data_IF_969223701236
#
_entry.id   IF_969223701236
#
_cell.length_a   1.000
_cell.length_b   1.000
_cell.length_c   1.000
_cell.angle_alpha   90.00
_cell.angle_beta   90.00
_cell.angle_gamma   90.00
#
_symmetry.space_group_name_H-M   'P 1'
#
loop_
_entity.id
_entity.type
_entity.pdbx_description
1 polymer ?
#
# COMPACT_ATOMS: atom_id res chain seq x y z
N UNK A 1 -17.64 -22.24 14.24
CA UNK A 1 -18.42 -21.77 12.66
C UNK A 1 -17.81 -22.12 11.37
N UNK A 2 -18.89 -21.86 10.78
CA UNK A 2 -18.14 -22.94 9.18
C UNK A 2 -18.35 -21.77 8.22
N UNK A 3 -17.29 -21.83 7.49
CA UNK A 3 -16.92 -21.21 6.39
C UNK A 3 -16.60 -22.13 5.21
N UNK A 4 -16.36 -21.84 3.52
CA UNK A 4 -16.34 -22.32 2.42
C UNK A 4 -14.91 -22.79 2.69
N UNK A 5 -14.67 -23.91 2.30
CA UNK A 5 -13.27 -24.18 2.27
C UNK A 5 -12.08 -23.51 1.43
N UNK A 6 -11.59 -23.15 1.60
CA UNK A 6 -10.17 -22.67 1.44
C UNK A 6 -9.34 -23.44 0.42
N UNK A 7 -8.82 -23.34 -0.10
CA UNK A 7 -7.61 -24.38 -0.67
C UNK A 7 -6.22 -23.81 -0.22
N UNK A 8 -5.19 -24.47 0.12
CA UNK A 8 -4.14 -24.71 0.60
C UNK A 8 -3.72 -23.61 -1.14
N UNK A 9 -2.38 -22.99 -0.94
CA UNK A 9 -1.64 -22.50 -2.06
C UNK A 9 -0.79 -23.96 -2.35
N UNK A 10 -0.60 -24.61 -2.03
CA UNK A 10 0.45 -25.82 -2.14
C UNK A 10 -1.35 -26.97 -3.36
N UNK A 11 -1.82 -26.93 -2.53
CA UNK A 11 -2.84 -27.20 -3.73
C UNK A 11 -3.74 -26.90 -4.83
N UNK A 12 -3.36 -25.41 -4.79
CA UNK A 12 -3.64 -24.76 -5.89
C UNK A 12 -2.48 -25.07 -6.89
N UNK A 13 -1.35 -24.87 -6.62
CA UNK A 13 -0.03 -24.95 -7.27
C UNK A 13 -0.30 -26.62 -7.98
N UNK A 14 -0.57 -27.41 -7.37
CA UNK A 14 -0.40 -28.47 -7.45
C UNK A 14 -1.51 -28.77 -8.73
N UNK A 15 -2.73 -28.08 -8.73
CA UNK A 15 -3.82 -28.14 -9.60
C UNK A 15 -2.83 -27.19 -11.39
N UNK A 16 -2.17 -26.50 -11.14
CA UNK A 16 -1.80 -25.65 -12.17
C UNK A 16 -0.41 -25.31 -12.41
N UNK A 17 0.15 -26.47 -12.00
CA UNK A 17 1.90 -26.96 -12.26
C UNK A 17 2.00 -27.14 -13.82
N UNK A 18 0.93 -28.16 -14.49
CA UNK A 18 1.01 -28.48 -15.41
C UNK A 18 1.04 -27.02 -16.61
N UNK A 19 0.59 -26.00 -16.80
CA UNK A 19 0.06 -24.77 -17.28
C UNK A 19 1.34 -24.00 -17.42
N UNK A 20 1.46 -23.30 -18.58
CA UNK A 20 2.57 -22.73 -19.27
C UNK A 20 2.61 -21.04 -18.22
N UNK A 21 1.67 -20.76 -17.98
CA UNK A 21 1.47 -19.36 -17.43
C UNK A 21 -0.01 -19.63 -16.68
N UNK A 22 0.54 -18.77 -15.39
CA UNK A 22 -1.21 -18.51 -14.47
C UNK A 22 -1.27 -17.40 -14.18
N UNK A 23 -2.39 -16.94 -14.71
CA UNK A 23 -2.91 -15.70 -14.03
C UNK A 23 -3.18 -15.54 -12.99
N UNK A 24 -3.06 -14.60 -11.92
CA UNK A 24 -3.95 -14.53 -10.66
C UNK A 24 -4.44 -12.86 -10.65
N UNK A 25 -5.21 -12.31 -10.25
CA UNK A 25 -5.44 -10.64 -9.71
C UNK A 25 -4.76 -10.69 -8.82
N UNK A 26 -4.31 -11.51 -7.65
CA UNK A 26 -3.27 -10.45 -6.51
C UNK A 26 -2.11 -11.29 -6.62
N UNK A 27 -1.06 -9.89 -6.34
CA UNK A 27 0.56 -10.07 -6.11
C UNK A 27 1.29 -11.57 -5.45
N UNK A 28 0.56 -11.38 -4.29
CA UNK A 28 1.10 -12.22 -3.18
C UNK A 28 0.80 -13.85 -3.17
N UNK A 29 -0.11 -13.81 -4.05
CA UNK A 29 -1.04 -15.16 -4.72
C UNK A 29 0.34 -15.44 -5.90
N UNK A 30 0.39 -14.87 -7.07
CA UNK A 30 1.60 -15.23 -8.30
C UNK A 30 2.63 -15.62 -7.39
N UNK A 31 2.87 -14.75 -6.17
CA UNK A 31 4.55 -14.78 -5.66
C UNK A 31 4.60 -16.13 -4.99
N UNK A 32 3.22 -16.25 -3.98
CA UNK A 32 3.37 -17.39 -3.84
C UNK A 32 3.62 -18.83 -4.72
N UNK A 33 2.94 -18.91 -5.54
CA UNK A 33 3.02 -20.07 -6.77
C UNK A 33 4.23 -20.21 -7.07
N UNK A 34 5.09 -18.96 -7.89
CA UNK A 34 6.46 -18.98 -7.83
C UNK A 34 7.31 -19.72 -7.11
N UNK A 35 7.24 -19.55 -5.56
CA UNK A 35 7.97 -20.01 -4.76
C UNK A 35 7.82 -21.42 -4.61
N UNK A 36 7.00 -22.03 -5.36
CA UNK A 36 6.51 -23.59 -5.24
C UNK A 36 7.61 -24.21 -6.31
N UNK A 37 8.29 -23.63 -7.15
CA UNK A 37 8.63 -23.86 -8.15
C UNK A 37 10.16 -24.42 -7.83
N UNK A 38 10.20 -25.62 -8.17
CA UNK A 38 11.39 -26.56 -8.03
C UNK A 38 12.72 -25.92 -8.58
N UNK A 39 11.91 -25.60 -9.90
CA UNK A 39 13.00 -25.66 -11.20
C UNK A 39 13.19 -24.17 -11.41
N UNK A 40 14.36 -23.20 -11.89
CA UNK A 40 14.30 -21.78 -12.80
C UNK A 40 13.30 -21.94 -13.92
N UNK A 41 12.53 -21.41 -14.19
CA UNK A 41 12.22 -20.67 -14.61
C UNK A 41 12.52 -19.74 -15.86
N UNK A 42 12.15 -19.28 -17.20
CA UNK A 42 12.50 -18.24 -17.87
C UNK A 42 11.20 -17.30 -17.58
N UNK A 43 11.16 -16.27 -17.07
CA UNK A 43 10.44 -15.24 -17.01
C UNK A 43 9.54 -15.89 -15.59
N UNK A 44 8.00 -15.38 -15.20
CA UNK A 44 7.32 -16.07 -13.90
C UNK A 44 6.49 -16.72 -14.76
N UNK A 45 6.42 -18.08 -13.77
CA UNK A 45 5.11 -18.70 -14.30
C UNK A 45 3.71 -18.92 -13.59
N UNK A 46 3.53 -17.87 -12.63
CA UNK A 46 1.91 -17.08 -11.91
C UNK A 46 2.46 -15.56 -11.88
N UNK A 47 1.72 -14.75 -12.57
CA UNK A 47 1.74 -13.70 -12.98
C UNK A 47 0.61 -12.90 -12.82
N UNK A 48 0.77 -11.84 -12.07
CA UNK A 48 -0.87 -10.55 -12.39
C UNK A 48 -1.01 -10.00 -13.66
N UNK A 49 -2.17 -9.79 -14.82
CA UNK A 49 -2.12 -9.52 -15.90
C UNK A 49 -1.28 -7.85 -16.25
N UNK A 50 -1.13 -7.23 -15.05
CA UNK A 50 -0.35 -6.12 -15.26
C UNK A 50 0.73 -6.11 -15.07
N UNK A 51 1.35 -6.54 -14.41
CA UNK A 51 2.32 -7.32 -14.07
C UNK A 51 3.29 -8.46 -15.82
N UNK A 52 2.25 -8.79 -16.11
CA UNK A 52 2.62 -9.49 -17.40
C UNK A 52 2.78 -9.08 -18.26
N UNK A 53 1.95 -8.24 -18.54
CA UNK A 53 1.89 -6.50 -19.46
C UNK A 53 3.87 -6.02 -19.45
N UNK A 54 3.94 -5.64 -18.04
CA UNK A 54 5.32 -4.74 -18.07
C UNK A 54 6.56 -5.61 -18.07
N UNK A 55 5.98 -6.79 -18.57
CA UNK A 55 7.24 -8.08 -18.36
C UNK A 55 7.26 -8.38 -20.14
N UNK A 56 6.80 -8.07 -20.76
CA UNK A 56 6.25 -7.92 -22.49
C UNK A 56 7.20 -6.38 -22.90
N UNK A 57 6.65 -5.71 -22.24
CA UNK A 57 7.31 -4.23 -22.42
C UNK A 57 8.53 -3.79 -21.51
N UNK A 58 9.27 -4.34 -20.94
CA UNK A 58 10.22 -3.73 -20.16
C UNK A 58 11.62 -3.00 -20.96
N UNK A 59 11.24 -2.88 -22.23
CA UNK A 59 12.46 -1.75 -22.52
C UNK A 59 11.79 -0.45 -23.21
N UNK A 60 10.39 -0.56 -22.54
CA UNK A 60 9.76 0.97 -22.76
C UNK A 60 9.14 1.65 -21.13
N UNK A 61 9.47 2.31 -20.76
CA UNK A 61 8.95 3.71 -19.89
C UNK A 61 7.52 3.58 -20.10
N UNK A 62 6.63 2.37 -19.91
CA UNK A 62 5.57 2.41 -19.39
C UNK A 62 4.99 3.20 -18.34
N UNK A 63 4.16 4.18 -18.35
CA UNK A 63 3.66 4.71 -17.21
C UNK A 63 2.72 3.71 -16.46
N UNK A 64 2.92 3.89 -14.97
CA UNK A 64 1.74 3.42 -13.62
C UNK A 64 1.17 5.10 -13.18
N UNK A 65 0.25 4.47 -12.18
CA UNK A 65 -0.46 5.43 -11.51
C UNK A 65 0.41 6.83 -10.85
N UNK A 66 1.75 6.27 -10.63
CA UNK A 66 2.41 8.07 -10.81
C UNK A 66 3.18 8.23 -11.62
N UNK A 67 3.22 8.08 -12.53
CA UNK A 67 3.58 8.32 -13.90
C UNK A 67 2.48 9.05 -14.31
N UNK A 68 1.54 8.82 -14.41
CA UNK A 68 0.30 8.99 -15.00
C UNK A 68 0.01 10.26 -14.32
N UNK A 69 0.48 10.34 -12.58
CA UNK A 69 0.23 11.35 -12.14
C UNK A 69 0.75 12.54 -12.55
N UNK A 70 2.02 12.81 -12.44
CA UNK A 70 2.86 13.14 -12.62
C UNK A 70 2.90 13.93 -14.48
N UNK A 71 2.24 13.28 -14.91
CA UNK A 71 2.15 13.94 -16.68
C UNK A 71 0.31 14.40 -16.42
N UNK A 72 -0.39 13.75 -15.91
CA UNK A 72 -1.72 14.87 -15.00
C UNK A 72 -0.88 16.43 -14.81
N UNK A 73 -0.51 16.06 -13.54
CA UNK A 73 0.06 17.35 -12.88
C UNK A 73 0.57 18.32 -13.75
N UNK A 74 1.38 18.25 -14.76
CA UNK A 74 2.37 19.04 -15.65
C UNK A 74 1.51 19.50 -17.05
N UNK A 75 0.46 18.85 -17.67
CA UNK A 75 -0.32 18.91 -18.41
C UNK A 75 -1.91 19.39 -18.26
N UNK A 76 -2.26 19.67 -17.27
CA UNK A 76 -3.46 20.36 -17.46
C UNK A 76 -3.10 21.66 -16.05
N UNK A 77 -3.97 22.37 -16.03
CA UNK A 77 -4.25 23.30 -14.94
C UNK A 77 -4.78 22.98 -13.82
N UNK A 78 -5.03 21.81 -13.33
CA UNK A 78 -5.56 20.80 -12.18
C UNK A 78 -4.57 21.00 -10.72
N UNK A 79 -5.01 21.44 -9.56
CA UNK A 79 -4.13 21.31 -8.22
C UNK A 79 -3.97 19.82 -8.40
N UNK A 80 -2.45 19.21 -7.56
CA UNK A 80 -2.13 18.24 -7.46
C UNK A 80 -3.48 17.20 -6.41
N UNK A 81 -4.15 17.68 -6.20
CA UNK A 81 -5.24 16.84 -4.98
C UNK A 81 -6.38 16.82 -6.25
N UNK A 82 -6.94 17.73 -6.84
CA UNK A 82 -7.59 17.55 -8.08
C UNK A 82 -7.53 16.31 -9.19
N UNK A 83 -5.65 16.48 -9.77
CA UNK A 83 -5.01 15.67 -10.38
C UNK A 83 -5.51 14.23 -9.82
N UNK A 84 -5.14 13.90 -8.72
CA UNK A 84 -4.49 12.87 -8.49
C UNK A 84 -6.35 11.86 -7.77
N UNK A 85 -6.91 13.04 -7.23
CA UNK A 85 -8.65 12.12 -7.06
C UNK A 85 -9.26 11.91 -8.47
N UNK A 86 -8.86 13.07 -9.74
CA UNK A 86 -10.21 12.69 -11.31
C UNK A 86 -8.86 11.97 -11.91
N UNK A 87 -7.58 11.18 -11.41
CA UNK A 87 -6.67 10.28 -12.12
C UNK A 87 -7.40 9.02 -11.24
N UNK A 88 -7.28 8.98 -9.68
CA UNK A 88 -8.05 7.58 -9.27
C UNK A 88 -9.35 7.29 -9.84
N UNK A 89 -10.06 8.15 -10.05
CA UNK A 89 -11.65 7.62 -10.15
C UNK A 89 -11.87 7.54 -12.05
N UNK A 90 -11.06 7.72 -12.73
CA UNK A 90 -10.55 7.44 -14.36
C UNK A 90 -9.97 5.87 -14.30
N UNK A 91 -9.11 5.91 -13.69
CA UNK A 91 -8.87 4.95 -13.48
C UNK A 91 -9.26 3.17 -12.94
N UNK A 92 -9.88 3.99 -11.78
CA UNK A 92 -10.99 3.03 -11.45
C UNK A 92 -11.85 2.52 -12.24
N UNK A 93 -12.66 3.55 -12.52
CA UNK A 93 -13.87 3.71 -13.37
C UNK A 93 -13.28 2.66 -14.97
N UNK A 94 -11.93 2.81 -15.42
CA UNK A 94 -11.90 2.14 -16.61
C UNK A 94 -11.49 0.63 -16.14
N UNK A 95 -10.68 0.20 -15.21
CA UNK A 95 -11.18 -0.92 -14.16
C UNK A 95 -12.10 -1.77 -14.10
N UNK A 96 -13.42 -1.47 -13.66
CA UNK A 96 -14.63 -1.70 -13.71
C UNK A 96 -15.65 -2.24 -15.03
N UNK A 97 -15.24 -0.84 -16.17
CA UNK A 97 -16.27 -0.77 -17.01
C UNK A 97 -15.37 -1.55 -18.16
N UNK A 98 -13.87 -1.53 -18.20
CA UNK A 98 -13.03 -1.80 -19.51
C UNK A 98 -12.57 -0.63 -20.65
N UNK A 99 -13.26 0.74 -20.26
CA UNK A 99 -13.03 1.77 -21.57
C UNK A 99 -12.67 2.30 -20.48
N UNK A 100 -11.58 3.32 -20.91
CA UNK A 100 -10.96 4.24 -20.53
C UNK A 100 -11.68 5.83 -20.46
N UNK A 101 -12.71 5.88 -21.96
CA UNK A 101 -14.09 6.84 -21.62
C UNK A 101 -15.19 6.52 -20.99
N UNK A 102 -15.41 5.33 -20.45
CA UNK A 102 -17.00 5.11 -19.74
C UNK A 102 -17.20 6.10 -18.46
N UNK A 103 -16.23 6.49 -17.63
CA UNK A 103 -16.10 7.86 -16.50
C UNK A 103 -17.17 9.07 -17.06
N UNK A 104 -17.06 9.43 -18.64
CA UNK A 104 -18.14 10.21 -19.17
C UNK A 104 -19.31 9.97 -19.05
N UNK A 105 -19.73 9.01 -19.43
CA UNK A 105 -21.46 8.38 -19.34
C UNK A 105 -21.87 8.50 -17.96
N UNK A 106 -21.13 8.93 -16.90
CA UNK A 106 -21.95 9.58 -15.44
C UNK A 106 -21.98 10.98 -15.56
N UNK A 107 -22.87 11.39 -15.33
CA UNK A 107 -22.68 12.68 -15.05
C UNK A 107 -22.20 13.79 -13.85
N UNK A 108 -22.08 13.20 -12.83
CA UNK A 108 -21.02 13.53 -11.78
C UNK A 108 -19.32 13.99 -12.51
N UNK A 109 -19.29 13.04 -13.63
CA UNK A 109 -18.04 13.25 -14.12
C UNK A 109 -17.59 13.77 -15.21
N UNK A 110 -19.01 14.21 -16.48
CA UNK A 110 -18.85 14.81 -17.36
C UNK A 110 -18.46 15.93 -17.54
N UNK A 111 -17.08 16.31 -16.76
CA UNK A 111 -16.92 18.13 -16.88
C UNK A 111 -15.78 18.10 -17.80
N UNK A 112 -14.95 19.00 -17.73
CA UNK A 112 -13.98 19.09 -18.94
C UNK A 112 -12.73 18.99 -17.87
N UNK A 113 -12.67 19.01 -16.99
CA UNK A 113 -11.27 18.67 -15.73
C UNK A 113 -11.24 16.88 -16.38
N UNK A 114 -12.63 16.20 -16.28
CA UNK A 114 -12.51 14.90 -16.57
C UNK A 114 -11.91 14.20 -17.71
N UNK A 115 -11.99 15.43 -18.70
CA UNK A 115 -12.08 14.90 -20.60
C UNK A 115 -10.14 15.38 -20.54
N UNK A 116 -9.91 16.26 -19.85
CA UNK A 116 -8.50 16.71 -19.62
C UNK A 116 -7.62 15.79 -19.01
N UNK A 117 -8.33 14.60 -18.32
CA UNK A 117 -7.19 13.72 -17.59
C UNK A 117 -7.35 12.63 -18.50
N UNK A 118 -8.59 12.68 -18.72
CA UNK A 118 -8.89 11.53 -20.20
C UNK A 118 -8.24 11.36 -21.10
N UNK A 119 -7.41 12.74 -22.31
CA UNK A 119 -6.82 13.12 -22.73
C UNK A 119 -5.34 12.83 -22.45
N UNK A 120 -5.15 12.91 -21.43
CA UNK A 120 -3.89 12.98 -20.74
C UNK A 120 -3.42 11.34 -20.95
N UNK A 121 -4.14 11.28 -20.24
CA UNK A 121 -3.88 9.28 -19.83
C UNK A 121 -3.59 8.49 -21.18
N UNK A 122 -4.95 8.80 -22.49
CA UNK A 122 -5.61 8.33 -23.63
C UNK A 122 -4.00 8.65 -24.52
N UNK A 123 -2.80 9.42 -24.08
CA UNK A 123 -2.10 10.65 -25.33
C UNK A 123 -0.19 9.67 -24.64
N UNK A 124 -0.72 9.33 -23.34
CA UNK A 124 0.98 8.58 -22.68
C UNK A 124 1.48 7.01 -23.21
N UNK A 125 2.16 6.47 -23.00
CA UNK A 125 2.38 5.06 -22.82
C UNK A 125 1.99 4.66 -21.78
N UNK A 126 1.32 4.37 -21.17
CA UNK A 126 0.99 3.68 -20.08
C UNK A 126 0.51 1.60 -19.88
N UNK A 127 0.22 1.34 -18.82
CA UNK A 127 0.49 -0.04 -18.54
C UNK A 127 -1.25 -0.80 -18.99
N UNK A 128 -2.24 0.70 -19.01
CA UNK A 128 -3.48 -0.06 -18.60
C UNK A 128 -3.66 -0.33 -20.64
N UNK A 129 -3.02 1.24 -21.39
CA UNK A 129 -3.62 1.13 -22.60
C UNK A 129 -2.90 -0.31 -23.12
N UNK A 130 -1.81 -0.53 -22.65
CA UNK A 130 -0.88 -1.93 -22.87
C UNK A 130 -1.59 -3.30 -22.95
N UNK A 131 -1.73 -3.32 -21.36
CA UNK A 131 -3.08 -4.66 -21.00
C UNK A 131 -3.80 -4.59 -21.97
N UNK A 132 -4.96 -3.57 -22.59
CA UNK A 132 -6.05 -3.87 -23.63
C UNK A 132 -5.53 -3.82 -24.71
N UNK A 133 -4.20 -4.28 -24.91
CA UNK A 133 -3.68 -5.11 -26.75
C UNK A 133 -2.67 -5.86 -26.79
N UNK A 134 -2.33 -6.15 -25.28
CA UNK A 134 -1.20 -7.39 -25.75
C UNK A 134 -2.07 -8.69 -25.71
N UNK A 135 -1.29 -9.76 -25.94
CA UNK A 135 -2.15 -11.15 -26.93
C UNK A 135 -1.19 -11.83 -26.28
N UNK A 136 -1.37 -12.63 -25.12
CA UNK A 136 -0.67 -14.13 -25.02
C UNK A 136 -0.98 -15.00 -25.75
N UNK A 137 0.35 -15.80 -26.33
CA UNK A 137 0.67 -16.84 -27.50
C UNK A 137 -0.40 -17.57 -27.15
N UNK A 138 -1.05 -17.87 -28.43
CA UNK A 138 -2.26 -19.18 -28.56
C UNK A 138 -1.66 -20.55 -28.62
N UNK A 139 -0.40 -20.21 -28.54
CA UNK A 139 0.43 -21.94 -27.97
C UNK A 139 0.41 -21.81 -26.59
N UNK A 140 -0.01 -21.42 -25.87
CA UNK A 140 0.48 -21.48 -24.12
C UNK A 140 -0.73 -21.94 -23.75
N UNK A 141 -0.75 -22.75 -22.87
CA UNK A 141 -1.58 -23.27 -22.27
C UNK A 141 -1.72 -22.33 -20.74
N UNK A 142 -2.99 -21.99 -21.03
CA UNK A 142 -3.31 -20.91 -19.41
C UNK A 142 -4.25 -21.28 -18.34
N UNK A 143 -4.19 -21.07 -17.27
CA UNK A 143 -4.64 -20.86 -16.07
C UNK A 143 -4.41 -19.74 -15.42
N UNK A 144 -6.18 -19.73 -14.90
CA UNK A 144 -6.56 -18.50 -14.86
C UNK A 144 -7.07 -18.98 -13.05
N UNK A 145 -6.57 -18.29 -11.56
CA UNK A 145 -6.90 -18.51 -10.51
C UNK A 145 -7.30 -17.03 -9.61
N UNK A 146 -8.84 -17.54 -9.42
CA UNK A 146 -10.05 -16.51 -8.79
C UNK A 146 -10.42 -15.48 -9.91
N UNK A 147 -10.82 -16.55 -11.13
CA UNK A 147 -11.38 -15.41 -12.29
C UNK A 147 -12.43 -14.40 -11.69
N UNK A 148 -13.56 -15.05 -10.62
CA UNK A 148 -14.13 -13.72 -10.37
C UNK A 148 -13.68 -12.24 -9.31
N UNK A 149 -12.41 -12.43 -9.29
CA UNK A 149 -11.72 -11.07 -8.42
C UNK A 149 -10.86 -10.48 -9.96
N UNK A 150 -11.13 -10.91 -11.22
CA UNK A 150 -10.30 -9.73 -12.11
C UNK A 150 -11.34 -9.11 -12.44
N UNK A 151 -10.62 -7.59 -12.45
CA UNK A 151 -10.86 -6.27 -13.30
C UNK A 151 -11.08 -6.61 -14.73
N UNK A 152 -11.98 -5.72 -16.00
CA UNK A 152 -12.34 -5.94 -16.98
C UNK A 152 -11.05 -5.43 -17.25
N UNK A 153 -9.73 -4.54 -17.05
CA UNK A 153 -8.48 -5.03 -17.57
C UNK A 153 -7.92 -6.06 -17.74
N UNK A 154 -8.11 -6.51 -16.16
CA UNK A 154 -7.34 -7.74 -16.42
C UNK A 154 -8.24 -9.26 -17.22
N UNK A 155 -8.93 -8.83 -17.10
CA UNK A 155 -9.79 -9.95 -18.44
C UNK A 155 -8.93 -9.81 -19.67
N UNK A 156 -9.37 -8.42 -20.20
CA UNK A 156 -8.78 -7.84 -21.48
C UNK A 156 -7.02 -8.90 -22.02
N UNK A 157 -6.32 -8.63 -20.76
CA UNK A 157 -5.02 -9.84 -21.46
C UNK A 157 -5.32 -10.92 -21.28
N UNK A 158 -6.24 -11.67 -21.04
CA UNK A 158 -6.42 -13.56 -20.67
C UNK A 158 -7.14 -13.99 -22.27
N UNK A 159 -5.97 -14.84 -22.75
CA UNK A 159 -6.51 -15.85 -24.35
C UNK A 159 -8.18 -15.79 -24.39
N UNK A 160 -8.56 -16.22 -25.49
CA UNK A 160 -9.81 -16.67 -25.72
C UNK A 160 -9.81 -17.76 -25.07
N UNK A 161 -9.30 -19.01 -24.63
CA UNK A 161 -9.22 -20.24 -24.47
C UNK A 161 -8.27 -20.33 -23.42
N UNK A 162 -8.98 -20.59 -21.82
CA UNK A 162 -8.24 -21.13 -20.52
C UNK A 162 -8.84 -21.46 -19.64
N UNK A 163 -8.21 -22.40 -18.80
CA UNK A 163 -8.79 -23.04 -17.55
C UNK A 163 -8.66 -22.25 -16.02
N UNK A 164 -10.07 -22.33 -15.23
CA UNK A 164 -10.24 -21.43 -14.24
C UNK A 164 -10.09 -22.60 -12.84
N UNK A 165 -9.95 -21.78 -12.07
CA UNK A 165 -9.72 -22.57 -10.57
C UNK A 165 -9.79 -21.82 -9.28
N UNK A 166 -11.21 -22.39 -8.89
CA UNK A 166 -11.07 -21.68 -7.64
C UNK A 166 -10.71 -21.59 -6.31
N UNK A 167 -10.49 -20.31 -5.50
CA UNK A 167 -9.82 -20.63 -4.47
C UNK A 167 -10.83 -21.08 -3.24
N UNK A 168 -11.66 -21.00 -3.45
CA UNK A 168 -12.68 -21.79 -2.45
C UNK A 168 -13.11 -23.02 -3.00
N UNK A 169 -13.17 -23.83 -2.20
CA UNK A 169 -14.50 -25.05 -2.66
C UNK A 169 -15.88 -24.97 -1.96
N UNK A 170 -16.70 -25.73 -3.03
CA UNK A 170 -17.85 -26.09 -2.41
C UNK A 170 -18.19 -26.82 -1.38
N UNK A 171 -17.83 -26.91 -0.39
CA UNK A 171 -17.71 -27.48 1.05
C UNK A 171 -17.47 -26.50 2.00
N UNK A 172 -18.21 -27.16 3.30
CA UNK A 172 -17.80 -26.56 4.34
C UNK A 172 -16.64 -27.11 5.38
N UNK A 173 -16.17 -25.82 6.01
CA UNK A 173 -14.92 -26.34 7.06
C UNK A 173 -15.18 -25.13 8.58
N UNK A 174 -14.25 -26.35 9.76
CA UNK A 174 -14.59 -25.39 10.77
C UNK A 174 -13.25 -24.61 10.86
N UNK A 175 -14.00 -23.62 11.57
CA UNK A 175 -12.48 -22.24 11.84
C UNK A 175 -12.22 -22.89 13.17
N UNK A 176 -11.17 -23.08 13.78
CA UNK A 176 -10.51 -23.03 15.09
C UNK A 176 -10.74 -22.40 16.01
N UNK A 177 -10.64 -22.32 17.13
CA UNK A 177 -11.26 -21.60 18.26
C UNK A 177 -10.65 -20.08 18.50
N UNK A 178 -11.64 -19.29 18.71
CA UNK A 178 -11.15 -17.79 18.99
C UNK A 178 -10.64 -17.81 20.38
N UNK A 179 -9.25 -16.97 20.34
CA UNK A 179 -9.07 -17.20 22.08
C UNK A 179 -9.06 -15.38 22.38
N UNK A 180 -9.82 -15.35 23.82
CA UNK A 180 -10.36 -14.19 23.98
C UNK A 180 -8.93 -13.83 24.34
N UNK A 181 -8.64 -12.12 25.10
CA UNK A 181 -8.03 -11.63 25.78
C UNK A 181 -8.56 -10.16 26.31
N UNK A 182 -7.97 -10.09 27.67
CA UNK A 182 -8.35 -8.98 28.35
C UNK A 182 -7.84 -7.36 28.13
N UNK A 183 -6.90 -7.83 27.20
CA UNK A 183 -6.33 -6.76 26.91
C UNK A 183 -5.55 -6.92 24.96
N UNK A 184 -5.27 -5.60 24.30
CA UNK A 184 -4.41 -5.75 22.95
C UNK A 184 -3.41 -5.98 23.34
N UNK A 185 -3.02 -5.39 25.03
CA UNK A 185 -1.19 -5.43 25.07
C UNK A 185 -0.99 -6.93 24.74
N UNK A 186 -1.89 -7.85 25.53
CA UNK A 186 -1.68 -9.32 26.29
C UNK A 186 -1.53 -9.96 24.73
N UNK A 187 -2.79 -9.71 23.88
CA UNK A 187 -2.86 -9.92 22.59
C UNK A 187 -1.00 -9.91 21.65
N UNK A 188 -0.64 -8.82 21.95
CA UNK A 188 0.67 -8.30 21.17
C UNK A 188 1.64 -9.03 21.85
N UNK A 189 1.96 -9.22 23.24
CA UNK A 189 2.91 -10.05 24.28
C UNK A 189 2.70 -11.14 23.43
N UNK A 190 1.71 -11.73 23.39
CA UNK A 190 1.29 -13.63 22.89
C UNK A 190 1.80 -13.94 21.33
N UNK A 191 1.65 -12.53 20.62
CA UNK A 191 2.28 -12.80 19.28
C UNK A 191 3.46 -12.54 19.25
N UNK A 192 4.42 -11.79 20.20
CA UNK A 192 5.62 -11.90 20.04
C UNK A 192 7.06 -12.56 20.82
N UNK A 193 5.96 -13.06 21.63
CA UNK A 193 6.58 -14.39 22.36
C UNK A 193 6.25 -15.64 21.59
N UNK A 194 5.41 -16.06 20.82
CA UNK A 194 5.39 -16.76 19.63
C UNK A 194 6.54 -16.55 18.39
N UNK A 195 6.52 -15.18 18.14
CA UNK A 195 7.65 -15.06 16.98
C UNK A 195 9.24 -15.09 17.62
N UNK A 196 9.24 -15.10 19.08
CA UNK A 196 10.52 -15.65 18.94
C UNK A 196 10.85 -16.51 19.44
N UNK A 197 9.92 -17.88 19.51
CA UNK A 197 10.00 -19.14 19.54
C UNK A 197 9.77 -19.78 18.13
N UNK A 198 9.82 -19.01 17.12
CA UNK A 198 9.43 -19.59 15.49
C UNK A 198 10.75 -18.49 14.79
N UNK A 199 10.98 -18.53 13.79
CA UNK A 199 11.53 -17.88 12.91
C UNK A 199 10.66 -16.89 12.45
N UNK A 200 11.02 -15.98 12.14
CA UNK A 200 10.15 -14.66 11.45
C UNK A 200 9.59 -14.28 10.67
N UNK A 201 11.03 -15.11 9.31
CA UNK A 201 10.16 -15.52 8.25
C UNK A 201 8.93 -16.78 8.00
N UNK A 202 8.79 -17.27 8.82
CA UNK A 202 7.80 -18.23 8.61
C UNK A 202 6.29 -16.99 9.59
N UNK A 203 6.53 -16.44 10.07
CA UNK A 203 4.93 -15.84 10.81
C UNK A 203 4.14 -14.39 9.96
N UNK A 204 2.98 -14.36 9.58
CA UNK A 204 2.48 -13.34 9.41
C UNK A 204 1.70 -13.13 10.62
N UNK A 205 1.37 -11.47 10.75
CA UNK A 205 0.35 -11.20 11.30
C UNK A 205 -0.45 -10.16 10.78
N UNK A 206 -2.01 -10.95 10.47
CA UNK A 206 -3.36 -10.12 10.15
C UNK A 206 -4.07 -9.25 10.90
N UNK A 207 -3.35 -8.06 10.67
CA UNK A 207 -4.31 -6.57 11.46
C UNK A 207 -4.54 -5.52 10.76
N UNK A 208 -5.63 -4.78 10.84
CA UNK A 208 -6.09 -3.49 9.86
C UNK A 208 -5.34 -2.36 10.49
N UNK A 209 -4.57 -1.89 9.08
CA UNK A 209 -3.54 -0.77 9.23
C UNK A 209 -4.24 0.59 10.17
N UNK A 210 -3.31 0.95 10.79
CA UNK A 210 -3.99 2.41 11.46
C UNK A 210 -5.03 1.76 12.92
N UNK A 211 -5.18 0.18 13.01
CA UNK A 211 -5.73 0.30 14.21
C UNK A 211 -4.73 -0.18 15.31
N UNK A 212 -5.30 0.08 16.63
CA UNK A 212 -3.97 -0.04 17.65
C UNK A 212 -2.92 -1.33 17.73
N UNK A 213 -3.69 -2.47 17.15
CA UNK A 213 -3.11 -3.76 16.83
C UNK A 213 -1.80 -3.60 16.12
N UNK A 214 -1.85 -2.87 14.85
CA UNK A 214 -0.99 -2.29 14.35
C UNK A 214 0.44 -1.44 14.38
N UNK A 215 -0.13 -0.76 15.42
CA UNK A 215 0.79 0.23 15.69
C UNK A 215 1.32 -0.84 17.74
N UNK A 216 0.58 -1.44 17.93
CA UNK A 216 1.22 -2.16 18.88
C UNK A 216 1.70 -3.21 18.53
N UNK A 217 1.69 -3.88 17.52
CA UNK A 217 2.74 -5.04 16.84
C UNK A 217 3.83 -4.87 16.46
N UNK A 218 3.96 -3.71 15.70
CA UNK A 218 5.02 -2.91 15.06
C UNK A 218 6.23 -2.63 16.47
N UNK A 219 5.76 -1.99 16.78
CA UNK A 219 6.53 -1.36 18.06
C UNK A 219 6.65 -2.38 19.31
N UNK A 220 6.36 -3.25 19.68
CA UNK A 220 6.87 -4.56 20.64
C UNK A 220 7.71 -5.25 19.50
N UNK A 221 8.03 -5.64 17.78
CA UNK A 221 8.58 -6.32 17.36
C UNK A 221 9.66 -5.77 17.18
N UNK A 222 9.93 -4.00 17.06
CA UNK A 222 10.73 -3.11 17.03
C UNK A 222 11.83 -3.12 18.04
N UNK A 223 11.25 -3.13 19.58
CA UNK A 223 11.22 -3.16 20.82
C UNK A 223 12.21 -4.70 21.24
N UNK A 224 12.16 -5.41 20.49
CA UNK A 224 13.03 -6.68 20.44
C UNK A 224 13.67 -7.25 19.33
N UNK A 225 14.11 -6.29 18.25
CA UNK A 225 14.93 -5.96 17.44
C UNK A 225 14.24 -7.33 16.63
N UNK A 226 13.58 -7.15 16.56
CA UNK A 226 12.31 -8.73 14.99
C UNK A 226 12.22 -7.92 13.96
N UNK A 227 12.46 -8.47 12.72
CA UNK A 227 12.98 -7.88 11.49
C UNK A 227 11.63 -7.85 11.32
N UNK A 228 10.77 -6.88 10.46
CA UNK A 228 9.52 -6.83 9.89
C UNK A 228 9.85 -6.46 8.16
N UNK A 229 9.14 -7.59 7.43
CA UNK A 229 8.90 -7.41 6.15
C UNK A 229 8.15 -5.66 5.60
N UNK A 230 8.90 -4.96 5.28
CA UNK A 230 8.42 -3.77 5.15
C UNK A 230 8.79 -3.53 3.58
N UNK A 231 8.12 -3.01 2.74
CA UNK A 231 8.16 -1.76 1.70
C UNK A 231 8.98 -0.53 2.41
N UNK A 232 9.70 -0.16 1.91
CA UNK A 232 10.75 1.06 2.69
C UNK A 232 9.63 2.10 2.83
N UNK A 233 8.89 3.00 3.46
CA UNK A 233 8.05 4.32 3.09
C UNK A 233 9.17 5.13 3.13
N UNK A 234 9.86 5.93 2.04
CA UNK A 234 10.22 7.23 2.14
C UNK A 234 10.01 8.15 3.62
N UNK A 235 8.66 8.23 3.67
CA UNK A 235 8.10 9.04 4.89
C UNK A 235 8.64 8.79 6.37
N UNK A 236 9.04 7.36 6.49
CA UNK A 236 9.57 7.16 7.42
C UNK A 236 11.05 6.99 7.60
N UNK A 237 11.86 7.68 6.62
CA UNK A 237 12.91 7.80 6.53
C UNK A 237 13.29 9.03 7.23
N UNK A 238 14.81 9.23 7.62
CA UNK A 238 14.69 9.85 9.13
C UNK A 238 15.57 11.47 8.27
N UNK A 239 16.03 11.21 7.43
CA UNK A 239 16.83 12.29 6.47
C UNK A 239 15.46 13.57 5.65
N UNK A 240 14.75 12.41 5.63
CA UNK A 240 13.31 13.13 4.64
C UNK A 240 12.57 13.65 5.75
N UNK A 241 11.95 13.29 6.34
CA UNK A 241 11.78 13.93 7.54
C UNK A 241 12.13 14.99 8.42
N UNK A 242 13.39 15.16 8.25
CA UNK A 242 13.96 16.26 9.06
C UNK A 242 14.17 17.05 7.84
N UNK A 243 14.47 16.79 6.73
CA UNK A 243 14.20 17.75 5.44
C UNK A 243 12.86 18.40 5.84
N UNK A 244 11.99 17.92 5.51
CA UNK A 244 10.62 18.91 5.76
C UNK A 244 10.17 19.57 6.59
N UNK A 245 10.82 19.06 8.28
CA UNK A 245 10.72 19.83 9.17
C UNK A 245 11.93 21.31 9.05
N UNK A 246 13.09 20.98 8.35
CA UNK A 246 13.78 22.16 8.09
C UNK A 246 12.97 23.17 7.24
N UNK A 247 12.50 22.40 6.09
CA UNK A 247 11.71 23.67 4.81
C UNK A 247 10.87 24.72 6.08
N UNK A 248 9.66 23.84 6.63
CA UNK A 248 9.00 24.54 7.47
C UNK A 248 9.50 25.31 8.55
N UNK A 249 10.47 25.16 9.34
CA UNK A 249 10.85 25.86 9.79
C UNK A 249 11.80 27.02 9.26
N UNK A 250 11.90 26.96 7.85
CA UNK A 250 12.92 28.24 7.51
C UNK A 250 11.79 29.29 6.94
N UNK A 251 10.59 28.53 6.78
CA UNK A 251 9.65 29.00 5.87
C UNK A 251 8.84 30.27 7.05
N UNK A 252 8.78 29.62 8.27
CA UNK A 252 8.24 29.85 9.39
C UNK A 252 9.24 31.14 9.86
N UNK A 253 8.24 32.13 10.82
CA UNK A 253 8.87 33.60 10.76
C UNK A 253 9.66 33.32 12.49
N UNK A 254 10.51 34.30 12.43
CA UNK A 254 11.75 35.09 13.20
C UNK A 254 12.35 34.67 14.54
N UNK A 255 11.19 33.91 15.31
CA UNK A 255 11.17 33.61 16.23
C UNK A 255 10.62 31.88 16.50
N UNK A 256 11.73 31.29 16.57
CA UNK A 256 11.96 29.34 16.84
C UNK A 256 12.81 29.43 18.01
N UNK A 257 12.14 28.32 18.72
CA UNK A 257 12.86 27.87 20.24
C UNK A 257 13.62 26.91 19.85
N UNK A 258 14.43 26.62 20.45
CA UNK A 258 15.76 26.00 20.25
C UNK A 258 15.19 24.38 20.74
N UNK A 259 13.87 23.67 21.35
CA UNK A 259 13.33 22.45 21.45
C UNK A 259 12.93 22.63 19.70
N UNK A 260 12.32 23.22 19.66
CA UNK A 260 11.93 22.70 17.59
C UNK A 260 12.64 22.72 16.93
N UNK A 261 14.11 23.63 17.11
CA UNK A 261 15.11 23.39 15.99
C UNK A 261 15.72 21.62 16.26
N UNK A 262 15.64 20.95 17.41
CA UNK A 262 16.83 19.83 17.75
C UNK A 262 16.61 19.24 16.60
N UNK A 263 15.96 18.61 16.03
CA UNK A 263 16.17 18.11 14.40
C UNK A 263 17.42 18.38 13.72
N UNK A 264 16.58 19.65 13.14
CA UNK A 264 18.21 20.20 12.48
C UNK A 264 19.53 20.68 13.01
N UNK A 265 19.25 20.55 14.32
CA UNK A 265 20.74 21.28 15.20
C UNK A 265 21.64 19.72 15.33
N UNK A 266 20.69 18.30 15.94
CA UNK A 266 21.49 17.28 15.41
C UNK A 266 22.22 17.01 13.84
N UNK A 267 21.00 17.56 12.90
CA UNK A 267 21.61 17.25 11.32
C UNK A 267 22.43 17.71 11.18
N UNK A 268 22.68 19.20 11.42
CA UNK A 268 24.14 19.68 11.20
C UNK A 268 25.10 19.51 12.26
N UNK A 269 25.21 18.64 13.31
CA UNK A 269 26.45 18.51 14.49
C UNK A 269 26.42 19.75 14.82
N UNK A 270 25.27 20.77 15.40
CA UNK A 270 25.36 21.88 15.87
C UNK A 270 24.91 21.52 17.55
N UNK A 271 25.41 21.95 18.28
CA UNK A 271 25.48 21.59 20.12
C UNK A 271 25.24 23.07 20.24
N UNK A 272 23.59 23.39 20.87
CA UNK A 272 22.95 24.20 21.81
C UNK A 272 22.83 23.53 23.28
N UNK A 273 23.19 24.20 24.27
CA UNK A 273 23.14 23.47 25.89
C UNK A 273 21.62 23.31 25.71
N UNK A 274 21.30 22.50 26.03
CA UNK A 274 19.56 21.95 27.14
C UNK A 274 19.22 23.31 27.87
N UNK A 275 19.69 23.64 28.40
CA UNK A 275 19.56 24.74 29.55
C UNK A 275 18.68 25.84 28.45
N UNK A 276 18.93 26.47 27.49
CA UNK A 276 18.48 26.99 26.55
C UNK A 276 16.76 26.83 25.62
N UNK A 277 16.69 25.20 25.81
CA UNK A 277 15.93 24.71 24.77
C UNK A 277 14.05 25.31 25.07
N UNK A 278 14.11 25.86 26.00
CA UNK A 278 13.01 27.56 25.49
C UNK A 278 13.06 28.50 25.23
N UNK A 279 14.44 28.69 24.89
CA UNK A 279 15.03 29.56 24.71
C UNK A 279 14.98 29.85 22.84
N UNK A 280 14.66 31.49 22.51
CA UNK A 280 14.17 31.85 21.30
C UNK A 280 15.79 31.73 20.55
N UNK A 281 16.04 31.38 19.52
CA UNK A 281 17.10 31.30 18.73
C UNK A 281 18.01 32.21 18.39
N UNK A 282 17.08 33.43 17.74
CA UNK A 282 17.46 34.91 17.85
C UNK A 282 18.40 35.38 19.27
N UNK A 283 17.92 34.92 20.22
CA UNK A 283 18.12 35.88 21.44
C UNK A 283 19.85 35.08 22.49
N UNK A 284 19.81 33.95 21.94
CA UNK A 284 21.03 33.21 22.37
C UNK A 284 22.21 33.56 22.02
N UNK A 285 22.50 34.67 20.93
CA UNK A 285 23.57 35.35 20.41
C UNK A 285 25.17 34.26 20.05
N UNK A 286 25.42 33.19 20.08
CA UNK A 286 25.66 32.26 20.33
C UNK A 286 26.39 32.04 18.98
N UNK A 287 27.45 31.46 18.59
CA UNK A 287 28.12 31.07 17.14
C UNK A 287 27.33 30.00 16.22
N UNK A 288 26.80 29.19 17.05
CA UNK A 288 25.99 27.81 16.95
C UNK A 288 24.76 28.41 16.61
N UNK A 289 24.07 29.17 17.13
CA UNK A 289 23.12 30.15 17.32
C UNK A 289 22.83 30.51 15.72
N UNK A 290 23.79 31.66 15.54
CA UNK A 290 23.68 32.41 14.58
C UNK A 290 23.74 31.75 13.10
N UNK A 291 24.62 30.44 13.01
CA UNK A 291 24.91 29.88 12.03
C UNK A 291 23.68 28.66 11.55
N UNK A 292 22.75 28.47 12.61
CA UNK A 292 21.78 27.94 12.57
C UNK A 292 20.56 29.03 11.64
N UNK A 293 20.61 29.80 12.26
CA UNK A 293 19.74 31.49 11.68
C UNK A 293 20.17 31.31 10.17
N UNK A 294 21.20 31.64 10.36
CA UNK A 294 21.77 31.74 8.50
C UNK A 294 21.11 30.46 7.69
N UNK A 295 21.82 29.79 8.50
CA UNK A 295 20.88 28.36 7.48
C UNK A 295 19.48 28.72 7.08
N UNK A 296 18.63 28.79 7.87
CA UNK A 296 17.16 28.87 7.91
C UNK A 296 16.89 30.09 6.69
N UNK A 297 17.36 31.06 7.08
CA UNK A 297 17.44 31.70 6.25
C UNK A 297 17.91 31.77 4.60
N UNK A 298 18.92 31.29 4.60
CA UNK A 298 19.33 30.66 3.21
C UNK A 298 18.33 29.91 2.50
N UNK A 299 17.98 28.64 3.39
CA UNK A 299 16.59 28.11 2.84
C UNK A 299 15.80 28.36 2.80
N UNK A 300 14.79 29.21 3.21
CA UNK A 300 14.00 30.15 2.88
C UNK A 300 13.58 30.95 1.92
N UNK A 301 15.41 31.44 1.63
CA UNK A 301 15.44 31.98 0.28
C UNK A 301 15.72 31.20 -1.27
N UNK A 302 15.86 30.14 -0.97
CA UNK A 302 16.08 29.15 -1.85
C UNK A 302 15.45 28.09 -2.85
N UNK A 303 15.72 27.61 -3.32
CA UNK A 303 15.16 26.60 -4.31
C UNK A 303 14.68 25.39 -3.50
N UNK A 304 13.87 23.91 -3.16
CA UNK A 304 14.04 23.23 -2.95
C UNK A 304 15.30 22.60 -3.38
N UNK A 305 15.90 22.00 -4.77
CA UNK A 305 17.56 21.94 -4.95
C UNK A 305 18.07 22.13 -3.68
N UNK A 306 18.55 23.43 -4.06
CA UNK A 306 19.71 24.46 -3.26
C UNK A 306 19.88 24.00 -1.39
N UNK A 307 18.37 23.82 -1.11
CA UNK A 307 17.78 23.71 0.03
C UNK A 307 18.71 22.04 0.37
N UNK A 308 18.08 20.81 -0.29
CA UNK A 308 18.21 19.76 -0.33
C UNK A 308 20.06 19.52 -0.35
N UNK A 309 20.81 20.47 -1.27
CA UNK A 309 21.90 20.38 -1.33
C UNK A 309 23.04 20.91 -0.10
N UNK A 310 22.16 22.14 0.17
CA UNK A 310 22.40 22.92 1.53
C UNK A 310 22.99 21.88 2.95
N UNK A 311 21.93 20.76 3.15
CA UNK A 311 21.68 20.14 4.08
C UNK A 311 22.92 18.71 4.16
N UNK A 312 23.64 18.54 2.89
CA UNK A 312 24.32 17.48 2.44
C UNK A 312 22.97 16.58 2.31
N UNK A 313 21.35 16.65 2.28
CA UNK A 313 20.37 15.43 2.10
C UNK A 313 20.51 14.26 1.47
N UNK A 314 21.12 13.15 1.86
CA UNK A 314 20.85 12.35 0.59
C UNK A 314 19.50 12.02 0.56
N UNK A 315 18.62 12.62 -0.63
CA UNK A 315 17.43 12.13 -1.12
C UNK A 315 17.53 10.63 -1.84
N UNK A 316 16.54 10.19 -1.99
CA UNK A 316 16.56 8.74 -2.74
C UNK A 316 16.34 9.23 -4.16
N UNK A 317 17.36 8.61 -5.01
CA UNK A 317 17.70 8.86 -6.74
C UNK A 317 16.13 8.88 -7.10
N UNK A 318 14.89 8.12 -6.94
CA UNK A 318 14.29 8.01 -7.44
C UNK A 318 13.06 8.76 -7.13
N UNK A 319 12.90 9.45 -6.03
CA UNK A 319 12.31 10.53 -5.23
C UNK A 319 12.86 11.57 -5.95
N UNK A 320 14.08 11.73 -6.54
CA UNK A 320 14.51 13.14 -6.84
C UNK A 320 14.28 13.32 -8.47
N UNK A 321 14.16 12.23 -9.44
CA UNK A 321 13.81 12.17 -10.62
C UNK A 321 12.11 12.39 -10.71
N UNK A 322 11.59 12.00 -9.96
CA UNK A 322 10.03 12.65 -9.45
C UNK A 322 9.76 13.79 -9.63
N UNK A 323 10.77 15.17 -8.32
CA UNK A 323 10.49 15.74 -7.97
C UNK A 323 10.81 16.63 -9.07
N UNK A 324 12.13 16.58 -10.20
CA UNK A 324 12.34 17.18 -11.06
C UNK A 324 11.57 16.93 -12.20
N UNK A 325 10.68 16.08 -12.04
CA UNK A 325 9.53 15.92 -13.29
C UNK A 325 8.11 17.04 -13.06
N UNK A 326 7.97 16.84 -11.28
CA UNK A 326 7.10 17.74 -11.51
C UNK A 326 7.85 18.80 -11.21
N UNK A 327 8.44 19.06 -11.59
CA UNK A 327 8.97 20.83 -11.58
C UNK A 327 9.19 21.56 -10.14
N UNK A 328 9.05 21.01 -9.05
CA UNK A 328 9.57 21.34 -8.41
C UNK A 328 11.12 21.38 -6.94
N UNK A 329 11.52 20.68 -7.80
CA UNK A 329 13.03 20.88 -7.38
C UNK A 329 13.43 22.59 -7.20
N UNK A 330 13.07 22.88 -8.69
CA UNK A 330 13.63 24.57 -8.75
C UNK A 330 12.42 25.56 -8.68
N UNK A 331 12.06 24.79 -7.58
CA UNK A 331 10.56 25.88 -7.24
C UNK A 331 11.08 26.59 -5.87
N UNK A 332 10.46 27.85 -5.41
CA UNK A 332 11.16 28.88 -4.48
C UNK A 332 10.74 27.84 -3.12
N UNK A 333 11.35 27.95 -1.99
CA UNK A 333 10.81 27.17 -0.39
C UNK A 333 9.75 27.97 -0.42
N UNK A 334 8.57 27.46 -0.21
CA UNK A 334 7.48 27.89 0.63
C UNK A 334 6.48 27.32 0.77
N UNK A 335 5.17 27.29 2.02
CA UNK A 335 4.34 26.73 2.52
C UNK A 335 3.32 25.94 1.69
N UNK A 336 3.17 26.33 0.35
CA UNK A 336 2.65 25.66 -0.60
C UNK A 336 3.45 24.39 -1.17
N UNK A 337 4.83 24.49 -1.60
CA UNK A 337 5.67 23.70 -1.47
C UNK A 337 5.85 22.46 -0.80
N UNK A 338 5.96 22.50 0.45
CA UNK A 338 5.70 21.80 1.46
C UNK A 338 4.84 21.25 1.48
N UNK A 339 3.81 21.73 1.70
CA UNK A 339 2.00 20.96 1.51
C UNK A 339 2.29 20.20 0.11
N UNK A 340 2.53 20.57 -0.80
CA UNK A 340 2.82 19.69 -2.33
C UNK A 340 3.69 17.67 -2.33
N UNK A 341 4.76 18.83 -1.92
CA UNK A 341 5.67 17.40 -1.23
C UNK A 341 5.19 16.22 -0.21
N UNK A 342 4.58 16.84 0.99
CA UNK A 342 4.17 16.52 1.52
C UNK A 342 2.96 15.55 1.14
N UNK A 343 1.88 15.79 0.36
CA UNK A 343 0.79 15.18 -0.37
C UNK A 343 1.57 14.46 -1.19
N UNK A 344 2.94 15.07 -2.13
CA UNK A 344 3.26 13.55 -2.99
C UNK A 344 3.42 12.18 -2.32
N UNK A 345 4.46 12.43 -1.23
CA UNK A 345 5.16 11.23 0.07
C UNK A 345 3.68 10.64 0.28
N UNK A 346 2.58 11.60 0.87
CA UNK A 346 1.29 10.97 1.31
C UNK A 346 0.82 9.92 0.65
N UNK A 347 0.37 10.78 -0.92
CA UNK A 347 -0.14 9.78 -2.21
C UNK A 347 0.24 8.39 -2.77
N UNK A 348 1.58 8.78 -2.90
CA UNK A 348 2.78 7.90 -3.49
C UNK A 348 3.21 7.43 -2.98
N UNK A 349 3.59 5.77 -2.89
CA UNK A 349 4.68 5.15 -1.93
C UNK A 349 6.04 5.25 -2.53
N UNK A 350 6.85 5.84 -2.54
CA UNK A 350 8.00 6.17 -3.33
C UNK A 350 9.19 5.58 -2.04
N UNK A 351 9.24 4.74 -2.82
CA UNK A 351 10.67 3.50 -2.46
C UNK A 351 10.76 2.47 -2.96
N UNK A 352 11.97 1.97 -2.74
CA UNK A 352 12.51 0.12 -3.16
C UNK A 352 11.78 -0.50 -2.49
N UNK A 353 11.12 -1.63 -3.15
CA UNK A 353 10.77 -3.05 -2.30
C UNK A 353 11.69 -3.47 -1.62
N UNK A 354 11.72 -4.17 -0.25
CA UNK A 354 12.99 -4.43 0.25
C UNK A 354 12.53 -5.95 0.23
N UNK A 355 13.87 -6.91 0.07
CA UNK A 355 13.79 -8.23 0.24
C UNK A 355 12.84 -8.71 1.20
N UNK A 356 12.13 -9.87 1.42
CA UNK A 356 11.47 -10.67 2.16
C UNK A 356 12.53 -10.66 3.56
N UNK A 357 12.11 -9.89 4.30
CA UNK A 357 12.91 -10.19 5.65
C UNK A 357 12.17 -10.27 7.20
N UNK A 358 11.90 -11.03 7.47
CA UNK A 358 10.99 -10.46 8.90
C UNK A 358 9.79 -11.52 9.08
N UNK A 359 9.20 -10.94 9.74
CA UNK A 359 7.68 -10.59 10.11
C UNK A 359 6.19 -10.48 8.95
N UNK A 360 5.87 -10.66 8.23
CA UNK A 360 4.76 -10.10 7.08
C UNK A 360 3.81 -9.50 8.00
N UNK A 361 3.75 -8.21 7.79
CA UNK A 361 2.23 -7.59 8.51
C UNK A 361 1.29 -7.47 7.02
N UNK A 362 0.04 -8.10 7.08
CA UNK A 362 -0.37 -7.72 6.09
C UNK A 362 -2.01 -7.08 6.78
N UNK A 363 -3.02 -6.49 5.78
CA UNK A 363 -4.27 -5.75 6.33
C UNK A 363 -4.78 -6.55 5.59
N UNK A 364 -6.24 -6.61 6.30
CA UNK A 364 -7.36 -7.56 5.79
C UNK A 364 -7.97 -7.00 4.35
N UNK A 365 -8.09 -5.73 4.54
CA UNK A 365 -8.86 -5.29 3.74
C UNK A 365 -8.55 -4.96 2.60
N UNK A 366 -7.11 -4.86 2.35
CA UNK A 366 -5.94 -4.98 1.13
C UNK A 366 -5.80 -6.33 0.74
N UNK A 367 -5.12 -7.19 1.36
CA UNK A 367 -4.53 -8.42 1.33
C UNK A 367 -5.40 -9.44 0.96
N UNK A 368 -5.80 -10.52 -0.04
CA UNK A 368 -6.39 -11.40 0.35
C UNK A 368 -5.70 -12.85 0.33
N UNK A 369 -4.41 -12.97 -0.10
CA UNK A 369 -3.21 -13.69 0.71
C UNK A 369 -2.24 -13.74 1.62
N UNK A 370 -2.10 -14.32 2.41
CA UNK A 370 -0.74 -14.70 2.86
C UNK A 370 0.11 -16.21 3.43
N UNK A 371 1.10 -15.73 2.16
CA UNK A 371 2.17 -17.27 2.82
C UNK A 371 2.89 -17.27 3.41
N UNK A 372 1.90 -17.53 4.56
CA UNK A 372 3.28 -17.94 5.56
C UNK A 372 2.47 -18.89 6.55
N UNK A 373 3.40 -20.13 6.82
CA UNK A 373 2.84 -21.55 7.86
C UNK A 373 2.19 -20.83 8.92
N UNK A 374 2.46 -20.11 9.53
CA UNK A 374 2.14 -19.47 10.76
C UNK A 374 1.17 -18.04 10.71
N UNK A 375 -0.45 -17.95 11.24
CA UNK A 375 -0.79 -16.79 10.43
C UNK A 375 -1.78 -16.41 12.28
N UNK A 376 -1.18 -14.85 12.49
CA UNK A 376 -2.35 -14.61 13.87
C UNK A 376 -2.93 -13.49 12.86
N UNK A 377 -3.87 -13.86 13.26
CA UNK A 377 -5.24 -12.74 13.26
C UNK A 377 -5.91 -11.77 14.00
N UNK A 378 -5.45 -10.36 14.10
CA UNK A 378 -5.89 -9.79 15.21
C UNK A 378 -7.03 -8.97 15.03
N UNK A 379 -7.73 -8.93 16.73
CA UNK A 379 -8.94 -8.03 16.75
C UNK A 379 -10.17 -7.96 16.06
N UNK A 380 -10.37 -8.75 15.12
CA UNK A 380 -11.39 -9.26 13.99
C UNK A 380 -12.49 -8.71 14.24
N UNK A 381 -12.14 -7.12 14.79
CA UNK A 381 -13.96 -6.24 14.92
C UNK A 381 -13.94 -5.64 13.59
N UNK A 382 -15.08 -4.49 13.71
CA UNK A 382 -15.50 -3.51 12.37
C UNK A 382 -14.98 -3.36 11.51
N UNK A 383 -13.66 -2.88 11.95
CA UNK A 383 -12.23 -2.35 10.79
C UNK A 383 -11.99 -3.50 9.86
N UNK A 384 -12.42 -4.56 10.24
CA UNK A 384 -12.35 -5.47 8.98
C UNK A 384 -12.67 -5.40 8.08
N UNK A 385 -14.11 -4.81 7.95
CA UNK A 385 -15.00 -5.10 6.99
C UNK A 385 -14.34 -3.94 5.60
N UNK A 386 -14.15 -4.17 4.92
CA UNK A 386 -13.71 -3.06 3.89
C UNK A 386 -15.24 -1.67 3.64
N UNK A 387 -14.51 -0.67 3.41
CA UNK A 387 -15.74 0.25 3.16
C UNK A 387 -15.46 0.15 1.41
N UNK A 388 -16.90 -0.02 0.92
CA UNK A 388 -17.17 0.19 -0.33
C UNK A 388 -17.34 1.80 -0.59
N UNK A 389 -16.54 2.21 -1.77
CA UNK A 389 -16.51 3.77 -2.23
C UNK A 389 -18.03 4.05 -2.97
N UNK A 390 -18.33 4.89 -2.75
CA UNK A 390 -20.17 5.31 -3.30
C UNK A 390 -19.61 5.88 -4.53
N UNK A 391 -19.67 5.21 -5.72
CA UNK A 391 -19.13 5.20 -7.22
C UNK A 391 -20.09 4.78 -7.98
N UNK A 392 -20.74 5.39 -8.83
CA UNK A 392 -21.78 4.89 -9.52
C UNK A 392 -21.43 3.82 -10.79
N UNK A 393 -20.34 2.99 -11.03
CA UNK A 393 -20.04 2.40 -11.60
C UNK A 393 -19.72 1.47 -10.99
N UNK A 394 -19.36 1.49 -9.45
CA UNK A 394 -19.59 -0.10 -8.61
C UNK A 394 -20.64 -0.56 -8.40
N UNK A 395 -20.97 -1.87 -8.21
CA UNK A 395 -21.74 -2.49 -7.51
C UNK A 395 -21.95 -2.87 -6.78
N UNK A 396 -22.10 -2.12 -5.47
CA UNK A 396 -21.82 -2.65 -4.19
C UNK A 396 -22.33 -3.83 -3.02
N UNK A 397 -23.60 -4.67 -4.10
CA UNK A 397 -23.60 -6.14 -3.59
C UNK A 397 -22.72 -6.58 -4.07
N UNK A 398 -22.31 -6.80 -5.57
CA UNK A 398 -21.38 -7.44 -5.82
C UNK A 398 -20.07 -7.17 -5.42
N UNK A 399 -19.59 -6.27 -5.27
CA UNK A 399 -18.21 -5.72 -4.73
C UNK A 399 -18.52 -6.23 -3.01
N UNK A 400 -19.16 -6.15 -1.98
CA UNK A 400 -19.56 -6.88 -0.84
C UNK A 400 -19.66 -8.46 -0.75
N UNK A 401 -20.14 -8.73 -2.17
CA UNK A 401 -19.94 -10.42 -2.21
C UNK A 401 -18.45 -10.91 -2.38
N UNK A 402 -17.72 -10.10 -3.20
CA UNK A 402 -16.31 -10.32 -3.46
C UNK A 402 -15.33 -10.21 -2.04
N UNK A 403 -15.49 -8.92 -1.49
CA UNK A 403 -14.82 -8.92 0.04
C UNK A 403 -15.30 -9.80 0.79
N UNK A 404 -16.22 -10.37 0.92
CA UNK A 404 -16.57 -11.22 1.67
C UNK A 404 -15.80 -12.93 1.22
N UNK A 405 -15.81 -13.24 0.04
CA UNK A 405 -15.10 -14.37 -0.53
C UNK A 405 -13.47 -14.04 0.03
N UNK A 406 -12.78 -13.13 -0.40
CA UNK A 406 -11.53 -12.68 0.40
C UNK A 406 -11.20 -12.99 1.34
N UNK A 407 -12.61 -12.29 2.09
CA UNK A 407 -12.15 -12.39 3.88
C UNK A 407 -12.31 -13.61 3.94
N UNK A 408 -13.20 -14.37 3.13
CA UNK A 408 -13.55 -15.90 3.99
C UNK A 408 -12.07 -17.12 3.55
N UNK A 409 -11.07 -16.58 2.58
CA UNK A 409 -9.85 -17.19 1.94
C UNK A 409 -9.12 -17.08 3.16
N UNK A 410 -9.19 -15.16 2.99
CA UNK A 410 -7.67 -15.00 3.67
C UNK A 410 -7.70 -15.36 5.35
N UNK A 411 -8.97 -15.57 6.01
CA UNK A 411 -9.31 -16.46 7.21
C UNK A 411 -8.50 -17.51 7.28
N UNK A 412 -8.54 -18.50 6.39
CA UNK A 412 -7.56 -19.67 6.26
C UNK A 412 -6.45 -19.83 6.20
N UNK A 413 -5.96 -18.83 5.64
CA UNK A 413 -4.16 -19.21 4.96
C UNK A 413 -3.32 -19.47 6.58
N UNK A 414 -2.61 -20.43 5.86
CA UNK A 414 -1.46 -20.73 7.42
C UNK A 414 -2.01 -22.12 7.58
N UNK A 415 -0.87 -22.80 7.85
CA UNK A 415 -1.17 -24.25 8.29
C UNK A 415 -1.46 -23.86 9.95
N UNK A 416 -0.98 -23.09 10.80
CA UNK A 416 -1.41 -22.41 12.18
C UNK A 416 -1.71 -21.22 12.02
N UNK A 417 -3.23 -21.62 12.37
CA UNK A 417 -3.89 -20.29 12.52
C UNK A 417 -4.39 -19.76 13.79
N UNK A 418 -4.18 -18.52 13.79
CA UNK A 418 -4.36 -17.97 15.56
C UNK A 418 -5.50 -16.88 15.33
N UNK A 419 -6.77 -17.02 15.56
CA UNK A 419 -7.74 -16.06 16.05
C UNK A 419 -7.72 -15.02 17.25
N UNK A 420 -7.20 -13.76 18.01
CA UNK A 420 -6.83 -13.41 19.03
C UNK A 420 -7.63 -12.11 18.69
N UNK A 421 -8.77 -12.30 20.22
CA UNK A 421 -10.00 -11.07 19.69
C UNK A 421 -9.47 -10.53 21.20
N UNK A 422 -10.07 -9.59 21.52
CA UNK A 422 -10.43 -8.74 22.45
C UNK A 422 -12.23 -9.08 23.24
N UNK A 423 -12.53 -8.69 23.98
CA UNK A 423 -14.03 -8.91 24.71
C UNK A 423 -14.48 -7.44 24.92
N UNK A 424 -13.48 -6.64 25.31
CA UNK A 424 -13.61 -5.33 25.63
C UNK A 424 -12.35 -4.16 25.01
N UNK A 425 -13.17 -3.39 24.70
CA UNK A 425 -12.37 -2.18 24.35
C UNK A 425 -12.83 -0.67 25.21
N UNK A 426 -11.92 0.03 25.89
CA UNK A 426 -12.83 1.13 26.84
C UNK A 426 -13.81 0.82 28.00
N UNK A 427 -14.34 -0.78 27.98
CA UNK A 427 -15.40 -0.90 28.66
C UNK A 427 -16.66 -1.48 27.91
N UNK A 428 -16.72 -1.13 26.67
CA UNK A 428 -17.29 -1.23 25.73
C UNK A 428 -17.17 -3.02 25.14
N UNK A 429 -18.17 -3.37 24.72
CA UNK A 429 -18.26 -4.81 24.13
C UNK A 429 -17.66 -4.25 22.04
N UNK A 430 -16.37 -5.25 21.98
CA UNK A 430 -15.78 -4.87 20.84
C UNK A 430 -16.79 -5.87 20.18
N UNK A 431 -17.49 -5.44 19.06
CA UNK A 431 -18.35 -5.19 17.87
C UNK A 431 -17.46 -6.27 16.88
N UNK A 432 -17.74 -7.45 16.73
CA UNK A 432 -17.34 -8.46 15.51
C UNK A 432 -17.33 -7.64 14.15
N UNK A 433 -16.08 -7.98 13.39
CA UNK A 433 -16.65 -7.43 12.12
C UNK A 433 -18.15 -7.75 11.24
N UNK A 434 -18.51 -7.24 10.05
CA UNK A 434 -19.81 -7.66 9.60
C UNK A 434 -19.89 -9.28 9.18
N UNK A 435 -18.73 -9.36 8.24
CA UNK A 435 -18.51 -10.43 7.36
C UNK A 435 -17.92 -11.59 8.71
N UNK A 436 -17.76 -11.45 9.69
CA UNK A 436 -17.82 -12.59 10.81
C UNK A 436 -18.69 -12.96 11.57
N UNK A 437 -19.84 -11.97 11.70
CA UNK A 437 -21.00 -12.14 12.11
C UNK A 437 -21.99 -13.07 11.11
N UNK A 438 -22.04 -12.57 9.67
CA UNK A 438 -22.76 -13.76 9.09
C UNK A 438 -22.16 -14.85 8.58
N UNK A 439 -21.42 -15.27 8.82
CA UNK A 439 -20.60 -16.55 9.19
C UNK A 439 -21.12 -16.99 10.12
N UNK A 440 -21.01 -15.93 11.73
CA UNK A 440 -21.97 -16.45 12.97
C UNK A 440 -23.64 -16.92 12.61
N UNK A 441 -23.90 -16.11 11.91
CA UNK A 441 -25.53 -16.33 11.49
C UNK A 441 -26.21 -17.06 10.63
N UNK A 442 -24.91 -18.00 10.10
CA UNK A 442 -26.02 -19.03 9.12
C UNK A 442 -27.10 -19.96 9.25
N UNK A 443 -28.48 -19.27 9.24
CA UNK A 443 -29.72 -20.51 8.69
C UNK A 443 -30.43 -19.67 7.30
N UNK A 444 -29.54 -20.88 5.88
CA UNK A 444 -30.29 -21.00 5.21
C UNK A 444 -30.95 -20.52 4.19
N UNK A 445 -30.59 -21.19 2.68
CA UNK A 445 -30.74 -21.07 1.08
C UNK A 445 -32.17 -20.61 0.75
N UNK A 446 -32.13 -19.30 0.19
CA UNK A 446 -33.34 -19.41 -0.55
C UNK A 446 -33.07 -19.90 -1.88
N UNK A 447 -34.11 -20.87 -2.88
CA UNK A 447 -34.01 -21.70 -3.90
C UNK A 447 -34.02 -20.56 -4.90
#
# INVERSE_FOLDING_TARGET
MEVEEGRSIDEIFESVRGYDIVFTSEVAMADALNERLEEPVIGHFATTPIRYTMSRFQNEDLLREKGLFIEVANNTDLSWRQSSFLLENVLDCWRHEGSLDAIMDYDRFNESSVRQVVDVVRSVDNVFTRAEKIEVDAGMDVAVVGYSDFDEIDRQVLPESFDTFEVLRDRKTELPEFKLYGSATDIVRSVAQAVEEQAALDVAVVARRGSIFSTLVRSMLESRDIAINRRKNLREHRDLRTLIRTLRLAVNSDRRRVEECQSVLNWLDVKIHTEKDREFVSDIGSDESKKLQKTLEYIGESTLRDAIDRLDGHMDTDLEADLEQLGILDSEVSEQLIARLEYFLDTYNVGKESARNGVLLADPTSSEVVDRPIVFHLGMGSGWTPTIPDRPWIDSEEEDARNLKRFKYLIQNGEQRHYLVQEKSMGEDVAPSLYLNELADGEIESS
#
